data_IF_784208205643
#
_entry.id   IF_784208205643
#
_cell.length_a   1.000
_cell.length_b   1.000
_cell.length_c   1.000
_cell.angle_alpha   90.00
_cell.angle_beta   90.00
_cell.angle_gamma   90.00
#
_symmetry.space_group_name_H-M   'P 1'
#
loop_
_entity.id
_entity.type
_entity.pdbx_description
1 polymer ?
#
# COMPACT_ATOMS: atom_id res chain seq x y z
N UNK A 1 2.62 42.23 0.96
CA UNK A 1 4.00 41.82 0.24
C UNK A 1 4.90 40.37 1.21
N UNK A 2 4.76 39.33 0.45
CA UNK A 2 5.07 38.24 0.75
C UNK A 2 6.92 38.51 1.29
N UNK A 3 6.98 38.09 2.33
CA UNK A 3 8.51 38.25 3.15
C UNK A 3 8.89 37.50 2.42
N UNK A 4 9.56 37.37 1.12
CA UNK A 4 11.07 36.38 0.62
C UNK A 4 12.16 36.70 0.71
N UNK A 5 12.91 36.20 1.57
CA UNK A 5 14.13 36.58 1.25
C UNK A 5 15.10 35.13 1.06
N UNK A 6 16.43 35.31 0.61
CA UNK A 6 17.11 34.41 0.17
C UNK A 6 17.28 33.37 1.24
N UNK A 7 18.00 33.70 2.15
CA UNK A 7 18.32 32.78 3.18
C UNK A 7 16.65 32.44 3.66
N UNK A 8 15.74 32.38 3.27
CA UNK A 8 14.57 31.61 3.73
C UNK A 8 14.82 30.27 2.72
N UNK A 9 14.87 30.95 1.35
CA UNK A 9 14.85 29.84 -0.33
C UNK A 9 16.19 28.86 0.52
N UNK A 10 17.44 29.40 0.53
CA UNK A 10 18.24 28.22 0.80
C UNK A 10 18.07 27.47 2.34
N UNK A 11 17.37 27.86 2.98
CA UNK A 11 17.17 27.11 4.53
C UNK A 11 15.95 25.76 3.88
N UNK A 12 15.05 26.32 3.29
CA UNK A 12 13.92 25.15 2.44
C UNK A 12 15.03 24.35 1.74
N UNK A 13 15.75 24.68 0.71
CA UNK A 13 16.71 23.92 -0.08
C UNK A 13 17.20 22.85 0.58
N UNK A 14 18.47 23.19 2.10
CA UNK A 14 18.69 22.49 2.37
C UNK A 14 18.16 21.47 3.43
N UNK A 15 17.04 21.67 4.13
CA UNK A 15 16.51 21.17 5.15
C UNK A 15 15.69 19.78 3.76
N UNK A 16 15.52 20.10 2.46
CA UNK A 16 14.33 19.70 1.81
C UNK A 16 15.36 18.34 0.40
N UNK A 17 16.19 19.22 0.32
CA UNK A 17 16.73 18.80 -1.10
C UNK A 17 15.65 19.56 -2.65
N UNK A 18 14.73 20.41 -2.45
CA UNK A 18 14.21 21.02 -3.33
C UNK A 18 14.96 21.75 -4.19
N UNK A 19 14.64 21.80 -5.55
CA UNK A 19 15.37 22.89 -6.49
C UNK A 19 14.89 24.45 -6.21
N UNK A 20 15.76 25.08 -6.63
CA UNK A 20 15.95 27.01 -6.42
C UNK A 20 14.29 27.16 -6.33
N UNK A 21 13.46 26.73 -7.67
CA UNK A 21 12.24 27.17 -8.37
C UNK A 21 10.86 26.76 -7.17
N UNK A 22 11.77 25.61 -6.71
CA UNK A 22 10.51 25.05 -5.90
C UNK A 22 10.39 25.46 -4.66
N UNK A 23 11.55 25.71 -4.47
CA UNK A 23 11.85 26.53 -2.65
C UNK A 23 10.73 27.95 -3.08
N UNK A 24 11.00 28.64 -3.96
CA UNK A 24 10.32 29.97 -4.00
C UNK A 24 8.82 29.49 -4.63
N UNK A 25 8.37 28.44 -4.68
CA UNK A 25 7.07 27.75 -5.42
C UNK A 25 6.38 28.03 -3.76
N UNK A 26 6.91 26.85 -3.21
CA UNK A 26 6.23 26.46 -1.64
C UNK A 26 6.35 27.94 -0.90
N UNK A 27 7.31 28.84 -1.10
CA UNK A 27 7.35 29.35 0.31
C UNK A 27 6.63 31.06 -0.85
N UNK A 28 5.85 31.08 -1.57
CA UNK A 28 5.24 31.83 -2.08
C UNK A 28 3.79 31.61 -1.91
N UNK A 29 3.50 30.10 -1.88
CA UNK A 29 2.22 29.57 -1.41
C UNK A 29 1.79 29.55 -0.21
N UNK A 30 2.98 29.62 0.55
CA UNK A 30 2.96 29.19 2.07
C UNK A 30 2.93 30.64 2.65
N UNK A 31 2.71 31.82 1.71
CA UNK A 31 3.16 33.29 2.29
C UNK A 31 3.91 33.52 2.97
N UNK A 32 5.72 32.84 2.99
CA UNK A 32 6.82 32.96 3.24
C UNK A 32 7.36 32.42 4.40
N UNK A 33 6.39 31.61 5.09
CA UNK A 33 6.49 30.94 6.63
C UNK A 33 7.59 29.49 5.95
N UNK A 34 8.89 29.56 6.21
CA UNK A 34 9.41 28.16 6.02
C UNK A 34 8.67 26.94 6.42
N UNK A 35 8.09 26.89 7.90
CA UNK A 35 8.09 25.74 8.61
C UNK A 35 6.59 24.99 7.98
N UNK A 36 5.71 25.72 7.54
CA UNK A 36 4.60 25.50 6.58
C UNK A 36 5.06 25.05 4.87
N UNK A 37 6.22 25.57 4.45
CA UNK A 37 6.40 25.45 3.16
C UNK A 37 7.59 24.10 3.34
N UNK A 38 8.14 24.06 4.33
CA UNK A 38 8.93 22.42 4.25
C UNK A 38 7.67 21.31 5.08
N UNK A 39 7.05 21.66 5.95
CA UNK A 39 5.91 20.91 5.99
C UNK A 39 4.88 20.38 4.60
N UNK A 40 4.45 21.50 3.69
CA UNK A 40 3.96 21.03 2.24
C UNK A 40 4.49 20.43 1.64
N UNK A 41 5.82 20.73 1.26
CA UNK A 41 6.92 20.25 1.05
C UNK A 41 7.10 18.59 1.01
N UNK A 42 7.20 18.39 2.73
CA UNK A 42 7.01 16.99 3.03
C UNK A 42 5.93 16.51 2.79
N UNK A 43 4.72 16.97 2.66
CA UNK A 43 3.66 16.41 2.37
C UNK A 43 3.38 16.07 1.18
N UNK A 44 3.51 16.96 -0.19
CA UNK A 44 3.76 16.72 -1.21
C UNK A 44 4.82 15.24 -1.70
N UNK A 45 5.78 15.93 -1.19
CA UNK A 45 7.06 14.88 -1.29
C UNK A 45 7.30 13.93 -0.03
N UNK A 46 6.35 13.57 0.38
CA UNK A 46 5.51 12.46 1.00
C UNK A 46 4.88 11.49 0.57
N UNK A 47 5.49 11.41 -1.06
CA UNK A 47 5.73 10.05 -1.61
C UNK A 47 5.61 9.28 -0.50
N UNK A 48 4.36 8.87 -0.15
CA UNK A 48 3.98 7.53 0.40
C UNK A 48 5.13 6.24 0.53
N UNK A 49 5.82 6.83 -0.18
CA UNK A 49 7.19 5.61 -0.55
C UNK A 49 8.13 5.70 0.44
N UNK A 50 8.47 6.32 1.72
CA UNK A 50 9.15 5.90 2.61
C UNK A 50 8.49 5.37 3.80
N UNK A 51 6.96 5.17 4.09
CA UNK A 51 6.14 4.43 5.08
C UNK A 51 5.54 3.53 4.21
N UNK A 52 5.43 3.67 2.60
CA UNK A 52 4.87 2.53 1.84
C UNK A 52 5.84 2.37 0.75
N UNK A 53 6.22 1.31 0.83
CA UNK A 53 6.85 0.91 -0.39
C UNK A 53 6.00 -0.07 -1.03
N UNK A 54 5.20 0.67 -1.48
CA UNK A 54 3.88 -0.34 -2.03
C UNK A 54 3.07 0.70 -3.21
N UNK A 55 3.73 0.87 -4.11
CA UNK A 55 3.16 1.39 -5.54
C UNK A 55 1.65 1.01 -5.01
N UNK A 56 0.64 1.50 -5.00
CA UNK A 56 -0.53 1.71 -5.79
C UNK A 56 -1.22 0.59 -5.22
N UNK A 57 -1.00 -0.39 -3.94
CA UNK A 57 -1.74 -1.66 -4.14
C UNK A 57 -3.07 -1.23 -3.48
N UNK A 58 -4.06 -1.72 -4.27
CA UNK A 58 -5.35 -2.24 -4.44
C UNK A 58 -5.82 -3.05 -3.41
N UNK A 59 -5.91 -2.53 -2.45
CA UNK A 59 -6.26 -3.44 -1.18
C UNK A 59 -7.75 -3.54 -0.95
N UNK A 60 -8.05 -4.74 -1.36
CA UNK A 60 -9.67 -5.17 -0.88
C UNK A 60 -9.81 -6.07 -0.26
N UNK A 61 -10.91 -5.93 0.39
CA UNK A 61 -11.23 -7.04 1.81
C UNK A 61 -13.06 -7.65 1.07
N UNK A 62 -12.75 -8.52 1.17
CA UNK A 62 -13.79 -9.64 0.48
C UNK A 62 -14.01 -10.21 1.97
N UNK A 63 -15.81 -10.24 2.25
CA UNK A 63 -16.06 -11.84 3.29
C UNK A 63 -16.88 -12.39 2.56
N UNK A 64 -16.43 -14.04 3.32
CA UNK A 64 -16.35 -15.17 2.67
C UNK A 64 -16.94 -16.05 3.79
N UNK A 65 -17.99 -16.53 4.02
CA UNK A 65 -18.24 -17.98 4.69
C UNK A 65 -17.25 -18.98 4.25
N UNK A 66 -16.88 -19.92 5.35
CA UNK A 66 -15.54 -20.89 4.68
C UNK A 66 -15.74 -21.98 3.74
N UNK A 67 -17.26 -22.26 3.54
CA UNK A 67 -17.45 -23.11 2.20
C UNK A 67 -17.08 -22.49 1.10
N UNK A 68 -17.38 -21.11 0.86
CA UNK A 68 -17.22 -20.73 -0.15
C UNK A 68 -15.43 -20.15 -0.47
N UNK A 69 -15.05 -20.04 0.86
CA UNK A 69 -13.51 -19.24 0.64
C UNK A 69 -12.23 -19.99 -0.62
N UNK A 70 -12.43 -21.39 -0.59
CA UNK A 70 -11.64 -22.02 -1.52
C UNK A 70 -11.92 -21.93 -3.09
N UNK A 71 -13.62 -21.54 -3.27
CA UNK A 71 -13.54 -21.50 -4.74
C UNK A 71 -13.39 -19.90 -5.33
N UNK A 72 -13.73 -18.76 -3.96
CA UNK A 72 -13.29 -17.73 -4.16
C UNK A 72 -11.37 -17.94 -4.25
N UNK A 73 -10.95 -18.03 -3.64
CA UNK A 73 -9.37 -17.74 -4.02
C UNK A 73 -9.05 -18.81 -4.98
N UNK A 74 -9.79 -19.38 -6.26
CA UNK A 74 -9.58 -20.50 -6.71
C UNK A 74 -10.09 -19.59 -8.19
N UNK A 75 -10.94 -18.92 -7.83
CA UNK A 75 -11.65 -17.31 -9.00
C UNK A 75 -10.64 -16.32 -9.35
N UNK A 76 -10.00 -15.91 -8.18
CA UNK A 76 -9.27 -14.71 -7.87
C UNK A 76 -7.13 -14.88 -8.35
N UNK A 77 -7.39 -16.55 -8.16
CA UNK A 77 -5.78 -17.08 -8.84
C UNK A 77 -6.00 -17.00 -10.52
N UNK A 78 -7.29 -17.74 -11.20
CA UNK A 78 -7.85 -17.59 -12.18
C UNK A 78 -7.66 -16.02 -12.97
N UNK A 79 -8.25 -14.94 -12.18
CA UNK A 79 -8.44 -13.70 -12.81
C UNK A 79 -6.81 -13.28 -13.53
N UNK A 80 -5.93 -13.60 -12.23
CA UNK A 80 -4.24 -13.05 -12.70
C UNK A 80 -4.25 -12.06 -12.27
N UNK A 81 -4.85 -11.38 -12.08
CA UNK A 81 -4.93 -9.53 -11.67
C UNK A 81 -4.40 -9.53 -9.77
N UNK A 82 -4.03 -11.12 -9.44
CA UNK A 82 -3.70 -10.28 -7.99
C UNK A 82 -2.54 -11.20 -8.01
N UNK A 83 -1.97 -9.99 -6.61
CA UNK A 83 -0.47 -10.30 -6.51
C UNK A 83 0.09 -10.93 -4.70
N UNK A 84 -0.89 -10.49 -4.17
CA UNK A 84 -1.45 -11.42 -2.68
C UNK A 84 -2.59 -11.59 -2.51
N UNK A 85 -2.91 -12.68 -1.63
CA UNK A 85 -3.61 -13.10 -1.05
C UNK A 85 -3.38 -13.68 0.28
N UNK A 86 -4.20 -12.80 1.09
CA UNK A 86 -3.79 -13.17 2.32
C UNK A 86 -5.44 -13.19 3.22
N UNK A 87 -5.68 -14.49 4.19
CA UNK A 87 -6.89 -14.54 4.96
C UNK A 87 -6.85 -14.29 6.43
N UNK A 88 -7.64 -13.63 6.84
CA UNK A 88 -7.52 -13.34 7.70
C UNK A 88 -9.02 -13.76 8.95
N UNK A 89 -8.90 -14.52 10.00
CA UNK A 89 -9.87 -14.69 10.50
C UNK A 89 -9.63 -14.44 12.79
N UNK A 90 -10.90 -14.21 13.06
CA UNK A 90 -10.87 -13.64 14.24
C UNK A 90 -9.66 -12.47 14.21
N UNK A 91 -9.51 -11.25 13.64
CA UNK A 91 -8.80 -10.26 13.53
C UNK A 91 -7.27 -10.67 13.27
N UNK A 92 -6.92 -12.10 12.94
CA UNK A 92 -5.53 -12.92 13.08
C UNK A 92 -5.34 -12.86 11.57
N UNK A 93 -4.01 -12.42 10.82
CA UNK A 93 -3.75 -13.15 9.48
C UNK A 93 -3.49 -14.72 9.75
N UNK A 94 -4.03 -15.65 8.90
CA UNK A 94 -3.75 -16.87 9.19
C UNK A 94 -3.29 -17.73 8.35
N UNK A 95 -3.45 -17.15 6.93
CA UNK A 95 -2.97 -17.55 5.86
C UNK A 95 -2.12 -16.26 4.60
N UNK A 96 -1.06 -16.23 4.39
CA UNK A 96 -0.68 -15.70 3.51
C UNK A 96 0.23 -16.37 1.81
N UNK A 97 -0.70 -15.98 0.77
CA UNK A 97 -0.23 -17.05 -0.49
C UNK A 97 0.28 -15.18 -1.48
N UNK A 98 1.58 -15.51 -1.89
CA UNK A 98 1.98 -15.03 -3.16
C UNK A 98 1.61 -15.24 -4.28
N UNK A 99 0.82 -14.30 -5.09
CA UNK A 99 0.10 -15.11 -6.50
C UNK A 99 1.03 -14.16 -7.31
N UNK A 100 2.12 -14.80 -7.81
CA UNK A 100 2.64 -14.37 -9.21
C UNK A 100 2.50 -15.42 -10.47
N UNK A 101 2.19 -14.45 -11.41
CA UNK A 101 1.98 -15.21 -12.63
C UNK A 101 3.20 -16.44 -13.42
N UNK A 102 4.25 -16.69 -12.23
CA UNK A 102 5.26 -18.00 -13.02
C UNK A 102 4.81 -18.86 -11.67
N UNK A 103 4.35 -18.75 -10.77
CA UNK A 103 4.41 -19.86 -9.28
C UNK A 103 3.97 -21.31 -10.11
N UNK A 104 4.39 -22.07 -9.63
CA UNK A 104 4.66 -23.65 -10.05
C UNK A 104 3.41 -24.08 -9.31
N UNK A 105 2.31 -24.97 -9.98
CA UNK A 105 1.49 -25.69 -9.06
C UNK A 105 2.02 -26.62 -8.09
N UNK A 106 2.92 -27.11 -7.63
CA UNK A 106 3.83 -27.88 -6.78
C UNK A 106 4.09 -26.99 -5.64
N UNK A 107 3.98 -25.74 -5.79
CA UNK A 107 4.32 -24.35 -4.72
C UNK A 107 2.95 -24.01 -3.89
N UNK A 108 1.80 -23.88 -4.88
CA UNK A 108 0.60 -23.49 -4.49
C UNK A 108 -0.08 -24.75 -3.81
N UNK A 109 0.15 -26.31 -3.92
CA UNK A 109 -0.69 -27.03 -3.46
C UNK A 109 -0.97 -26.92 -1.70
N UNK A 110 0.66 -26.74 -1.63
CA UNK A 110 0.11 -26.54 0.17
C UNK A 110 -0.35 -25.41 0.91
N UNK A 111 -0.63 -24.64 0.23
CA UNK A 111 -1.13 -23.08 0.55
C UNK A 111 -2.75 -23.45 0.22
N UNK A 112 -2.60 -24.18 -0.93
CA UNK A 112 -4.85 -24.43 -1.28
C UNK A 112 -4.99 -25.80 0.05
N UNK A 113 -4.42 -26.42 0.54
CA UNK A 113 -4.36 -27.63 1.49
C UNK A 113 -4.73 -26.79 3.01
N UNK A 114 -4.00 -26.07 3.14
CA UNK A 114 -4.04 -24.96 4.41
C UNK A 114 -5.32 -24.39 4.65
N UNK A 115 -5.34 -23.95 2.58
CA UNK A 115 -6.56 -23.42 2.95
C UNK A 115 -8.18 -24.05 3.34
N UNK A 116 -7.67 -25.08 2.68
CA UNK A 116 -9.05 -26.50 2.77
C UNK A 116 -9.36 -26.62 4.11
N UNK A 117 -8.56 -26.62 4.91
CA UNK A 117 -8.45 -26.93 6.59
C UNK A 117 -8.80 -25.79 7.00
N UNK A 118 -8.39 -24.60 6.69
CA UNK A 118 -9.48 -23.64 7.55
C UNK A 118 -10.99 -23.43 6.94
N UNK A 119 -11.22 -23.53 5.70
CA UNK A 119 -12.81 -23.82 5.18
C UNK A 119 -13.32 -24.28 5.76
N UNK A 120 -13.20 -25.76 6.00
CA UNK A 120 -13.92 -26.65 6.87
C UNK A 120 -14.08 -26.74 8.30
N UNK A 121 -13.27 -25.24 8.89
CA UNK A 121 -13.73 -25.17 10.47
C UNK A 121 -14.16 -23.95 10.71
N UNK A 122 -13.86 -23.10 9.66
CA UNK A 122 -14.14 -21.62 10.14
C UNK A 122 -15.21 -21.23 9.57
N UNK A 123 -16.15 -20.94 10.32
CA UNK A 123 -17.97 -20.35 9.72
C UNK A 123 -17.74 -19.09 8.75
N UNK A 124 -16.78 -18.34 9.26
CA UNK A 124 -16.64 -16.68 8.30
C UNK A 124 -15.19 -16.42 8.05
N UNK A 125 -14.84 -16.06 7.38
CA UNK A 125 -13.31 -15.66 6.76
C UNK A 125 -13.26 -14.23 6.05
N UNK A 126 -12.09 -13.33 6.34
CA UNK A 126 -12.35 -12.24 5.44
C UNK A 126 -10.83 -12.49 4.77
N UNK A 127 -11.09 -12.56 3.30
CA UNK A 127 -10.05 -12.58 1.91
C UNK A 127 -9.45 -11.07 1.94
N UNK A 128 -8.10 -11.09 2.02
CA UNK A 128 -7.40 -9.56 1.70
C UNK A 128 -6.93 -9.95 0.81
N UNK A 129 -7.12 -8.67 -0.43
CA UNK A 129 -6.06 -9.11 -1.73
C UNK A 129 -5.58 -8.03 -2.27
N UNK A 130 -4.41 -8.05 -2.47
CA UNK A 130 -3.97 -7.40 -2.98
C UNK A 130 -3.58 -7.17 -4.51
N UNK A 131 -4.04 -6.35 -5.44
CA UNK A 131 -4.07 -6.30 -6.88
C UNK A 131 -3.24 -5.01 -7.15
N UNK A 132 -2.70 -4.97 -8.75
CA UNK A 132 -1.37 -4.17 -8.96
C UNK A 132 -1.93 -3.13 -9.48
#
# INVERSE_FOLDING_TARGET
>A
MTNLTLDKIDLVRERTGASYQQAVELLTENEGNVIEAIISYENSNLTEDKINNNFSKKIENIEVSGGKLVEKVKSLLHEGNVTRISIKKDDEIVLNIPVNFGIAAVVLAPFLSVLAGIAAVATSCTIIIERK
#
